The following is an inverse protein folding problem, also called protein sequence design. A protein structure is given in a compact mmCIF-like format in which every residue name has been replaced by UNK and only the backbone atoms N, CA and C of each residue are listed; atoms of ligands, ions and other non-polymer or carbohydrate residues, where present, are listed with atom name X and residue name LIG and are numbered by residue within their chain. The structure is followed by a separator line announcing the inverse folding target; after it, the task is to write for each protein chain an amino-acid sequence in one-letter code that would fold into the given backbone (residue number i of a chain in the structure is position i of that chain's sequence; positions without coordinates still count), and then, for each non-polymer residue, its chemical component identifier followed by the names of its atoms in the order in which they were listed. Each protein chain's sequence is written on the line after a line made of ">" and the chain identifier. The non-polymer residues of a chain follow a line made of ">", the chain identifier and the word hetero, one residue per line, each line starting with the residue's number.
data_IF_086501207841
#
_entry.id   IF_086501207841
#
_cell.length_a   1.000
_cell.length_b   1.000
_cell.length_c   1.000
_cell.angle_alpha   90.00
_cell.angle_beta   90.00
_cell.angle_gamma   90.00
#
_symmetry.space_group_name_H-M   'P 1'
#
loop_
_entity.id
_entity.type
_entity.pdbx_description
1 polymer ?
#
# COMPACT_ATOMS: atom_id res chain seq x y z
N UNK A 1 -31.49 13.02 -0.27
CA UNK A 1 -30.36 11.62 -0.30
C UNK A 1 -29.22 11.37 -0.84
N UNK A 2 -28.80 12.35 -1.47
CA UNK A 2 -27.49 12.59 -2.64
C UNK A 2 -26.55 13.27 -1.04
N UNK A 3 -26.93 13.73 -0.48
CA UNK A 3 -25.42 14.07 0.37
C UNK A 3 -25.46 13.02 1.59
N UNK A 4 -26.12 11.96 2.05
CA UNK A 4 -25.56 10.67 2.52
C UNK A 4 -24.58 9.78 1.63
N UNK A 5 -24.45 10.00 0.23
CA UNK A 5 -24.01 9.36 -0.61
C UNK A 5 -22.51 10.01 -0.87
N UNK A 6 -22.81 11.39 -0.50
CA UNK A 6 -21.39 12.47 -0.58
C UNK A 6 -20.19 12.05 0.63
N UNK A 7 -20.90 12.14 1.52
CA UNK A 7 -20.36 11.88 2.95
C UNK A 7 -19.80 10.52 2.98
N UNK A 8 -20.94 9.34 2.51
CA UNK A 8 -20.30 7.84 2.63
C UNK A 8 -18.56 7.99 1.38
N UNK A 9 -18.94 8.24 0.49
CA UNK A 9 -18.02 8.28 -0.43
C UNK A 9 -16.28 9.52 0.19
N UNK A 10 -16.92 10.02 0.06
CA UNK A 10 -15.82 11.19 0.60
C UNK A 10 -15.18 10.48 2.08
N UNK A 11 -15.67 9.95 2.57
CA UNK A 11 -14.93 8.73 4.19
C UNK A 11 -14.52 6.99 3.04
N UNK A 12 -14.85 6.88 2.33
CA UNK A 12 -14.51 5.85 1.96
C UNK A 12 -13.30 6.30 0.91
N UNK A 13 -12.83 7.91 0.41
CA UNK A 13 -12.16 8.02 -0.29
C UNK A 13 -10.55 8.43 0.63
N UNK A 14 -11.49 9.25 1.76
CA UNK A 14 -10.25 9.64 2.80
C UNK A 14 -9.39 8.32 2.91
N UNK A 15 -10.31 7.30 3.94
CA UNK A 15 -9.53 5.95 4.10
C UNK A 15 -8.64 5.31 3.23
N UNK A 16 -8.84 5.32 1.96
CA UNK A 16 -7.85 5.04 1.33
C UNK A 16 -6.81 6.21 1.44
N UNK A 17 -6.65 7.11 1.13
CA UNK A 17 -5.74 8.04 1.41
C UNK A 17 -5.22 7.87 2.71
N UNK A 18 -5.99 8.13 3.82
CA UNK A 18 -5.17 7.59 5.26
C UNK A 18 -4.17 6.23 4.66
N UNK A 19 -4.51 4.85 4.35
CA UNK A 19 -4.03 3.86 4.29
C UNK A 19 -2.58 4.57 3.72
N UNK A 20 -2.23 4.69 2.71
CA UNK A 20 -0.81 4.94 2.36
C UNK A 20 0.24 5.61 2.85
N UNK A 21 -0.47 6.91 3.58
CA UNK A 21 0.29 7.74 4.53
C UNK A 21 0.39 6.98 5.83
N UNK A 22 -0.29 6.12 6.48
CA UNK A 22 -0.13 5.63 7.34
C UNK A 22 0.99 4.58 7.16
N UNK A 23 0.97 3.76 6.37
CA UNK A 23 1.84 2.89 5.67
C UNK A 23 3.26 3.60 5.70
N UNK A 24 3.52 4.72 5.16
CA UNK A 24 4.51 5.30 4.70
C UNK A 24 5.49 6.00 6.16
N UNK A 25 4.46 6.18 6.91
CA UNK A 25 4.87 6.85 8.57
C UNK A 25 5.82 5.65 9.04
N UNK A 26 4.76 4.72 8.93
CA UNK A 26 5.23 3.04 9.98
C UNK A 26 6.23 2.48 9.51
N UNK A 27 6.29 2.65 7.97
CA UNK A 27 7.69 2.24 7.77
C UNK A 27 8.94 3.57 7.74
N UNK A 28 9.09 4.68 7.37
CA UNK A 28 9.46 5.88 8.56
C UNK A 28 10.27 5.51 9.75
N UNK A 29 8.99 5.50 10.72
CA UNK A 29 9.17 4.56 12.44
C UNK A 29 10.35 3.53 12.45
N UNK A 30 10.36 2.66 11.79
CA UNK A 30 11.15 1.01 11.47
C UNK A 30 12.58 1.64 11.16
N UNK A 31 12.66 2.71 9.93
CA UNK A 31 13.60 2.73 9.40
C UNK A 31 14.89 3.76 10.95
N UNK A 32 13.98 4.57 11.36
CA UNK A 32 14.01 5.28 12.84
C UNK A 32 15.02 4.32 13.95
N UNK A 33 13.92 3.33 14.61
CA UNK A 33 14.20 2.14 15.21
C UNK A 33 15.56 1.60 14.62
N UNK A 34 15.67 1.29 13.38
CA UNK A 34 17.33 0.71 12.79
C UNK A 34 18.24 1.50 12.74
N UNK A 35 17.91 2.46 12.86
CA UNK A 35 19.15 3.55 12.83
C UNK A 35 19.89 3.74 11.39
N UNK A 36 18.79 3.68 10.25
CA UNK A 36 19.13 3.66 8.79
C UNK A 36 18.36 4.49 8.60
N UNK A 37 18.81 5.06 7.19
CA UNK A 37 18.43 6.03 6.15
C UNK A 37 16.71 5.64 5.49
N UNK A 38 15.91 6.25 5.79
CA UNK A 38 14.54 6.23 5.26
C UNK A 38 14.45 5.64 3.54
N UNK A 39 14.39 4.45 3.26
CA UNK A 39 14.89 3.93 1.61
C UNK A 39 14.19 4.72 0.42
N UNK A 40 13.41 5.63 0.45
CA UNK A 40 12.50 6.54 -0.50
C UNK A 40 12.95 7.61 -0.63
N UNK A 41 13.41 8.43 -1.48
CA UNK A 41 13.26 9.82 -2.02
C UNK A 41 11.80 10.11 -1.94
N UNK A 42 11.93 11.78 -1.35
CA UNK A 42 10.75 12.57 -1.36
C UNK A 42 9.90 12.42 -2.35
N UNK A 43 10.29 12.35 -3.60
CA UNK A 43 9.51 12.20 -4.90
C UNK A 43 9.26 10.60 -5.55
N UNK A 44 9.82 9.94 -4.44
CA UNK A 44 9.07 8.18 -4.64
C UNK A 44 8.02 8.47 -4.18
N UNK A 45 8.12 8.83 -2.91
CA UNK A 45 6.87 8.62 -1.63
C UNK A 45 5.88 9.99 -2.65
N UNK A 46 6.12 10.83 -3.18
CA UNK A 46 5.07 11.60 -3.81
C UNK A 46 4.35 11.07 -4.93
N UNK A 47 5.45 10.72 -6.13
CA UNK A 47 4.42 10.04 -7.47
C UNK A 47 3.67 8.75 -6.70
N UNK A 48 3.99 7.84 -5.67
CA UNK A 48 3.42 6.63 -4.66
C UNK A 48 1.64 7.44 -4.41
N UNK A 49 2.21 8.14 -3.77
CA UNK A 49 0.85 8.76 -3.40
C UNK A 49 -0.36 9.33 -3.79
N UNK A 50 0.72 9.93 -5.01
CA UNK A 50 -0.27 10.66 -6.69
C UNK A 50 -0.72 9.17 -7.11
N UNK A 51 -0.15 8.29 -7.40
CA UNK A 51 -0.90 7.39 -8.39
C UNK A 51 -0.99 5.92 -8.24
N UNK A 52 -0.74 5.96 -7.08
CA UNK A 52 -1.29 4.43 -5.83
C UNK A 52 -2.68 4.72 -5.33
N UNK A 53 -2.19 5.82 -4.86
CA UNK A 53 -3.54 6.23 -3.58
C UNK A 53 -4.16 7.31 -3.89
N UNK A 54 -3.68 8.10 -4.31
CA UNK A 54 -4.94 9.57 -5.05
C UNK A 54 -5.58 9.62 -6.26
N UNK A 55 -5.10 8.92 -7.27
CA UNK A 55 -5.83 8.54 -8.34
C UNK A 55 -7.00 7.37 -7.99
N UNK A 56 -6.81 6.41 -7.30
CA UNK A 56 -8.07 5.28 -6.76
C UNK A 56 -8.78 6.32 -6.12
N UNK A 57 -8.62 7.12 -4.99
CA UNK A 57 -9.02 7.51 -4.20
C UNK A 57 -10.65 8.84 -4.93
N UNK A 58 -9.62 9.48 -5.81
CA UNK A 58 -10.65 10.73 -6.32
C UNK A 58 -11.24 10.00 -7.22
N UNK A 59 -11.25 8.92 -7.99
CA UNK A 59 -12.02 7.90 -8.61
C UNK A 59 -13.65 7.10 -7.56
N UNK A 60 -12.82 6.84 -6.55
CA UNK A 60 -13.69 6.15 -5.08
C UNK A 60 -14.82 7.83 -4.74
N UNK A 61 -14.55 8.50 -4.63
CA UNK A 61 -14.75 9.86 -4.77
C UNK A 61 -16.31 9.98 -5.40
N UNK A 62 -16.06 9.81 -6.76
CA UNK A 62 -16.85 9.76 -7.89
C UNK A 62 -18.04 9.00 -8.16
N UNK A 63 -17.56 7.78 -7.45
CA UNK A 63 -18.12 6.59 -7.58
C UNK A 63 -19.68 6.53 -6.70
N UNK A 64 -21.17 6.21 -7.07
CA UNK A 64 -21.91 6.33 -6.25
C UNK A 64 -21.64 4.93 -5.28
N UNK A 65 -21.89 4.76 -4.37
CA UNK A 65 -21.78 3.59 -3.38
C UNK A 65 -22.84 3.88 -2.08
N UNK A 66 -23.91 3.62 -2.29
CA UNK A 66 -25.04 3.28 -1.54
C UNK A 66 -24.84 2.19 -0.64
N UNK A 67 -23.92 1.33 -0.66
CA UNK A 67 -23.29 0.25 0.79
C UNK A 67 -22.78 1.08 1.95
N UNK A 68 -23.66 0.44 2.79
CA UNK A 68 -23.25 1.08 4.41
C UNK A 68 -21.70 0.35 4.75
N UNK A 69 -20.85 1.41 5.42
CA UNK A 69 -19.63 0.74 5.70
C UNK A 69 -19.55 -0.69 6.84
N UNK A 70 -19.35 -1.46 6.72
CA UNK A 70 -19.30 -3.18 7.07
C UNK A 70 -18.80 -2.79 8.58
N UNK A 71 -17.92 -1.74 8.70
CA UNK A 71 -17.24 -1.64 9.76
C UNK A 71 -16.85 -0.13 9.90
N UNK A 72 -16.23 0.32 11.18
CA UNK A 72 -16.03 1.49 11.33
C UNK A 72 -14.44 1.87 10.62
N UNK A 73 -14.87 3.46 10.39
CA UNK A 73 -13.16 3.23 8.97
C UNK A 73 -12.05 2.94 10.31
N UNK A 74 -11.72 3.55 11.29
CA UNK A 74 -10.31 3.02 11.73
C UNK A 74 -10.15 1.84 12.02
N UNK A 75 -10.69 0.92 12.53
CA UNK A 75 -10.45 -0.70 12.74
C UNK A 75 -10.24 -1.49 10.91
N UNK A 76 -10.81 -1.29 9.81
CA UNK A 76 -11.10 -1.13 8.82
C UNK A 76 -9.19 -0.98 7.80
N UNK A 77 -9.04 0.57 8.32
CA UNK A 77 -7.92 0.71 8.05
C UNK A 77 -6.69 0.26 8.86
N UNK A 78 -6.83 -0.28 9.95
CA UNK A 78 -6.01 -0.73 10.80
C UNK A 78 -5.91 -2.36 10.21
N UNK A 79 -6.68 -3.06 10.19
CA UNK A 79 -6.68 -3.96 9.50
C UNK A 79 -6.10 -5.02 8.19
N UNK A 80 -5.96 -3.64 7.06
CA UNK A 80 -5.56 -3.57 6.22
C UNK A 80 -3.84 -3.24 6.45
N UNK A 81 -3.44 -2.22 6.98
CA UNK A 81 -2.50 -1.77 7.17
C UNK A 81 -1.13 -2.35 7.95
N UNK A 82 -1.70 -2.92 8.75
CA UNK A 82 -0.51 -3.94 9.95
C UNK A 82 0.54 -4.91 8.96
N UNK A 83 -0.76 -5.56 8.18
CA UNK A 83 0.29 -6.92 7.81
C UNK A 83 1.28 -6.36 6.20
N UNK A 84 0.29 -5.25 5.78
CA UNK A 84 0.91 -4.63 4.21
C UNK A 84 2.38 -3.78 5.20
N UNK A 85 2.41 -3.38 6.17
CA UNK A 85 3.49 -2.48 6.85
C UNK A 85 4.55 -3.27 7.21
N UNK A 86 4.19 -4.10 7.99
CA UNK A 86 4.64 -5.54 8.83
C UNK A 86 5.37 -6.29 7.36
N UNK A 87 5.01 -6.56 6.29
CA UNK A 87 5.61 -7.21 4.80
C UNK A 87 6.79 -5.83 4.30
N UNK A 88 6.42 -4.62 4.39
CA UNK A 88 6.81 -3.80 3.99
C UNK A 88 8.63 -3.94 4.70
N UNK A 89 7.97 -3.65 6.16
CA UNK A 89 9.15 -3.78 7.10
C UNK A 89 10.05 -4.59 6.72
N UNK A 90 9.48 -6.15 6.58
CA UNK A 90 10.66 -7.75 6.39
C UNK A 90 11.04 -7.42 5.52
N UNK A 91 10.68 -6.88 4.48
CA UNK A 91 11.04 -6.75 3.18
C UNK A 91 12.41 -5.73 3.02
N UNK A 92 12.05 -4.17 4.10
CA UNK A 92 12.95 -3.48 4.10
C UNK A 92 14.47 -4.37 4.26
N UNK A 93 14.07 -4.95 5.71
CA UNK A 93 15.03 -5.84 6.40
C UNK A 93 16.18 -6.76 5.49
N UNK A 94 15.41 -7.45 4.85
CA UNK A 94 16.15 -8.30 4.09
C UNK A 94 16.80 -7.90 2.99
N UNK A 95 16.36 -6.49 2.29
CA UNK A 95 16.64 -6.02 1.15
C UNK A 95 18.16 -5.58 1.74
N UNK A 96 18.19 -4.72 2.74
CA UNK A 96 18.75 -4.22 3.42
C UNK A 96 20.53 -5.26 3.55
N UNK A 97 19.99 -6.44 4.33
CA UNK A 97 21.02 -7.34 4.46
C UNK A 97 21.66 -7.66 2.87
N UNK A 98 21.26 -7.63 2.01
CA UNK A 98 21.86 -8.16 0.76
C UNK A 98 23.42 -7.61 0.13
N UNK A 99 24.47 -8.15 -0.41
CA UNK A 99 25.41 -7.45 -0.55
C UNK A 99 25.36 -6.60 -1.71
N UNK A 100 24.35 -5.71 -1.76
CA UNK A 100 24.49 -4.90 -3.20
C UNK A 100 24.81 -3.24 -2.78
N UNK A 101 25.16 -2.51 -4.01
CA UNK A 101 25.40 -0.76 -3.37
C UNK A 101 23.89 -0.61 -2.95
N UNK A 102 24.62 0.59 -2.29
CA UNK A 102 22.84 1.06 -1.73
C UNK A 102 21.60 1.80 -2.14
N UNK A 103 22.01 2.47 -3.63
CA UNK A 103 21.36 2.84 -4.74
C UNK A 103 20.10 1.30 -5.76
N UNK A 104 21.03 0.67 -5.51
CA UNK A 104 20.51 -0.61 -6.30
C UNK A 104 19.43 -1.15 -5.16
N UNK A 105 19.91 -1.55 -3.72
CA UNK A 105 18.81 -1.77 -2.81
C UNK A 105 17.71 -0.97 -2.87
N UNK A 106 17.51 0.16 -2.67
CA UNK A 106 16.72 1.05 -2.31
C UNK A 106 15.66 1.41 -4.00
N UNK A 107 16.70 1.19 -5.32
CA UNK A 107 15.45 0.56 -6.21
C UNK A 107 14.85 -0.29 -6.29
N UNK A 108 15.53 -1.97 -6.11
CA UNK A 108 14.60 -2.90 -5.79
C UNK A 108 13.13 -2.69 -4.68
N UNK A 109 13.78 -2.05 -3.69
CA UNK A 109 13.05 -2.03 -2.45
C UNK A 109 11.85 -0.62 -3.01
N UNK A 110 11.90 0.28 -3.84
CA UNK A 110 10.63 1.16 -4.37
C UNK A 110 9.99 0.19 -5.58
N UNK A 111 10.67 -0.61 -6.14
CA UNK A 111 9.36 -1.74 -7.21
C UNK A 111 8.75 -2.11 -6.29
N UNK A 112 9.17 -3.16 -4.97
CA UNK A 112 8.69 -4.03 -4.28
C UNK A 112 7.57 -3.42 -3.38
N UNK A 113 7.63 -1.84 -3.41
CA UNK A 113 6.89 -1.52 -2.59
C UNK A 113 5.60 -0.75 -3.24
N UNK A 114 6.22 -0.37 -4.50
CA UNK A 114 4.85 -0.36 -5.59
C UNK A 114 4.03 -1.24 -5.93
N UNK A 115 4.48 -2.31 -6.24
CA UNK A 115 3.67 -3.41 -6.74
C UNK A 115 2.52 -4.59 -5.33
N UNK A 116 3.53 -4.16 -3.89
CA UNK A 116 2.83 -4.20 -2.66
C UNK A 116 1.67 -3.36 -2.32
N UNK A 117 1.57 -1.85 -2.65
CA UNK A 117 0.94 -0.83 -2.68
C UNK A 117 -0.22 -0.97 -3.52
N UNK A 118 -0.18 -1.26 -4.99
CA UNK A 118 -1.11 -1.75 -6.03
C UNK A 118 -1.44 -3.01 -5.17
N UNK A 119 -1.37 -4.09 -5.00
CA UNK A 119 -1.93 -5.39 -4.40
C UNK A 119 -2.68 -4.48 -3.21
N UNK A 120 -2.55 -4.00 -2.48
CA UNK A 120 -3.25 -3.09 -1.72
C UNK A 120 -4.56 -2.92 -2.07
N UNK A 121 -4.05 -1.52 -2.91
CA UNK A 121 -5.56 -1.08 -3.60
C UNK A 121 -6.49 -2.12 -4.14
N UNK A 122 -5.67 -3.23 -5.09
CA UNK A 122 -6.55 -4.20 -5.42
C UNK A 122 -7.24 -4.73 -4.80
N UNK A 123 -6.80 -5.29 -3.56
CA UNK A 123 -7.76 -6.04 -2.52
C UNK A 123 -9.13 -4.94 -1.88
N UNK A 124 -8.33 -3.69 -1.51
CA UNK A 124 -9.76 -2.50 -1.32
C UNK A 124 -10.68 -2.67 -2.25
N UNK A 125 -10.33 -2.60 -3.94
CA UNK A 125 -10.94 -2.49 -4.80
C UNK A 125 -11.93 -3.98 -5.25
N UNK A 126 -12.00 -4.54 -4.24
CA UNK A 126 -13.01 -5.83 -4.54
C UNK A 126 -14.41 -5.82 -3.61
N UNK A 127 -15.72 -6.14 -4.09
CA UNK A 127 -15.16 -6.61 -5.69
C UNK A 127 -15.27 -5.93 -6.96
N UNK A 128 -14.49 -6.31 -7.98
CA UNK A 128 -13.69 -5.50 -9.22
C UNK A 128 -14.97 -5.19 -10.26
N UNK A 129 -14.60 -4.22 -10.50
CA UNK A 129 -15.56 -3.68 -11.61
C UNK A 129 -14.81 -3.07 -13.03
N UNK A 130 -15.48 -2.79 -14.12
CA UNK A 130 -14.56 -2.46 -15.22
C UNK A 130 -14.55 -1.18 -15.18
N UNK A 131 -14.50 -0.20 -14.44
CA UNK A 131 -14.40 1.09 -14.39
C UNK A 131 -13.23 1.03 -12.70
N UNK A 132 -13.24 0.34 -12.01
CA UNK A 132 -12.20 -0.34 -11.01
C UNK A 132 -10.94 -0.64 -11.66
N UNK A 133 -10.80 -1.13 -12.68
CA UNK A 133 -9.80 -2.24 -13.35
C UNK A 133 -9.19 -1.27 -14.14
N UNK A 134 -10.10 -0.03 -15.03
CA UNK A 134 -9.46 0.79 -15.75
C UNK A 134 -8.83 1.84 -15.03
N UNK A 135 -9.01 1.86 -13.36
CA UNK A 135 -8.00 2.90 -12.98
C UNK A 135 -7.03 2.63 -12.46
N UNK A 136 -7.15 0.70 -12.06
CA UNK A 136 -5.85 0.57 -11.55
C UNK A 136 -4.71 0.31 -13.01
N UNK A 137 -5.16 -0.03 -13.94
CA UNK A 137 -4.80 0.16 -15.15
C UNK A 137 -3.98 1.24 -15.47
N UNK A 138 -4.66 2.43 -15.40
CA UNK A 138 -4.05 3.63 -15.56
C UNK A 138 -3.62 4.24 -14.40
N UNK A 139 -3.24 3.60 -13.08
CA UNK A 139 -2.88 3.70 -12.09
C UNK A 139 -1.20 2.92 -12.19
N UNK A 140 -1.24 2.14 -12.89
CA UNK A 140 0.26 1.10 -13.28
C UNK A 140 0.99 1.80 -14.33
N UNK A 141 0.24 1.99 -15.67
CA UNK A 141 0.47 2.68 -16.68
C UNK A 141 1.38 4.00 -16.32
N UNK A 142 0.81 5.05 -15.65
CA UNK A 142 1.20 6.30 -15.32
C UNK A 142 2.57 6.00 -14.55
N UNK A 143 2.30 5.07 -13.48
CA UNK A 143 4.02 4.69 -12.73
C UNK A 143 4.44 4.50 -13.63
N UNK A 144 4.62 3.33 -14.74
CA UNK A 144 5.55 3.00 -15.97
C UNK A 144 6.15 4.14 -16.55
N UNK A 145 4.88 5.05 -16.71
CA UNK A 145 5.63 6.21 -17.46
C UNK A 145 6.11 7.25 -16.95
N UNK A 146 5.99 7.60 -15.59
CA UNK A 146 6.43 8.35 -14.93
C UNK A 146 8.48 7.98 -14.51
N UNK A 147 8.10 6.32 -14.02
CA UNK A 147 9.47 5.32 -13.89
C UNK A 147 10.54 5.75 -15.32
N UNK A 148 9.82 5.63 -16.24
CA UNK A 148 10.35 6.00 -17.77
C UNK A 148 10.89 7.01 -18.05
N UNK A 149 10.18 8.33 -17.57
CA UNK A 149 10.46 9.42 -18.10
C UNK A 149 11.18 10.41 -17.20
N UNK A 150 10.94 10.46 -15.53
CA UNK A 150 12.08 10.67 -14.40
C UNK A 150 12.86 9.85 -13.88
N UNK A 151 13.82 8.90 -14.67
CA UNK A 151 14.51 7.78 -14.12
C UNK A 151 15.31 8.15 -13.11
N UNK A 152 16.10 9.63 -13.94
CA UNK A 152 17.65 9.91 -13.15
C UNK A 152 16.68 10.24 -12.07
N UNK A 153 15.94 11.68 -11.96
CA UNK A 153 15.05 12.38 -11.08
C UNK A 153 14.83 11.63 -9.43
N UNK A 154 14.26 10.32 -10.33
CA UNK A 154 13.98 9.43 -9.13
C UNK A 154 15.05 8.60 -8.51
N UNK A 155 16.48 8.97 -8.40
CA UNK A 155 17.42 8.43 -8.60
C UNK A 155 17.67 6.90 -8.37
N UNK A 156 16.61 6.28 -9.66
CA UNK A 156 16.73 4.51 -10.11
C UNK A 156 18.09 4.38 -10.49
N UNK A 157 18.43 3.23 -10.21
CA UNK A 157 19.51 3.03 -11.14
C UNK A 157 19.19 1.51 -11.66
N UNK A 158 19.83 1.45 -12.96
CA UNK A 158 19.34 0.34 -14.38
C UNK A 158 19.76 -0.92 -13.21
N UNK A 159 18.67 -1.89 -13.24
CA UNK A 159 19.23 -3.18 -12.29
C UNK A 159 19.87 -4.18 -13.11
N UNK A 160 20.46 -4.65 -13.35
CA UNK A 160 20.98 -5.72 -14.16
C UNK A 160 20.12 -7.17 -14.15
N UNK A 161 20.37 -8.31 -14.67
CA UNK A 161 19.83 -9.57 -14.94
C UNK A 161 19.61 -10.42 -13.45
N UNK A 162 20.77 -10.30 -12.53
CA UNK A 162 20.66 -10.92 -11.33
C UNK A 162 19.96 -9.94 -10.02
N UNK A 163 19.70 -9.09 -10.42
CA UNK A 163 19.06 -7.77 -9.24
C UNK A 163 17.87 -8.22 -9.60
N UNK A 164 17.42 -7.62 -11.29
CA UNK A 164 15.76 -7.95 -11.35
C UNK A 164 15.33 -9.56 -11.03
N UNK A 165 16.06 -10.56 -10.96
CA UNK A 165 15.18 -11.70 -10.54
C UNK A 165 15.24 -11.84 -9.22
N UNK A 166 16.23 -11.18 -8.10
CA UNK A 166 16.08 -10.59 -7.00
C UNK A 166 14.90 -10.16 -7.14
N UNK A 167 14.80 -8.90 -7.38
CA UNK A 167 13.48 -8.03 -7.16
C UNK A 167 12.17 -8.51 -7.58
N UNK A 168 12.13 -9.45 -8.57
CA UNK A 168 11.02 -10.39 -8.80
C UNK A 168 10.65 -11.91 -7.54
N UNK A 169 11.61 -12.39 -7.50
CA UNK A 169 11.73 -13.18 -5.70
C UNK A 169 11.47 -12.46 -4.86
N UNK A 170 11.80 -10.86 -4.25
CA UNK A 170 11.42 -10.55 -3.03
C UNK A 170 9.66 -10.15 -3.67
N UNK A 171 9.43 -9.50 -4.92
CA UNK A 171 7.98 -9.53 -5.31
C UNK A 171 7.07 -10.54 -4.78
N UNK A 172 7.36 -11.51 -4.48
CA UNK A 172 6.60 -13.40 -4.88
C UNK A 172 6.56 -13.19 -3.38
N UNK A 173 8.01 -13.48 -2.65
CA UNK A 173 8.13 -13.64 -1.27
C UNK A 173 7.35 -12.60 -0.45
N UNK A 174 7.15 -11.55 -1.16
CA UNK A 174 6.09 -10.44 -0.26
C UNK A 174 5.08 -10.66 -0.49
N UNK A 175 4.26 -10.87 -1.78
CA UNK A 175 2.67 -11.60 -1.45
C UNK A 175 2.34 -12.67 -0.27
N UNK A 176 3.20 -14.12 -0.60
CA UNK A 176 3.58 -15.01 0.05
C UNK A 176 3.71 -14.12 1.89
N UNK A 177 4.27 -13.49 2.33
CA UNK A 177 3.90 -13.07 3.16
C UNK A 177 3.23 -12.25 4.38
N UNK A 178 2.38 -11.30 2.79
CA UNK A 178 1.98 -10.88 3.07
C UNK A 178 0.22 -11.38 3.16
N UNK A 179 0.04 -12.61 2.44
CA UNK A 179 -0.89 -13.66 3.07
C UNK A 179 -1.23 -13.96 4.01
N UNK A 180 0.37 -14.94 4.75
CA UNK A 180 0.31 -14.98 5.94
C UNK A 180 0.11 -14.28 7.16
N UNK A 181 0.51 -12.79 7.16
CA UNK A 181 0.50 -11.75 7.86
C UNK A 181 -1.17 -11.31 7.77
N UNK A 182 -1.86 -10.91 6.83
CA UNK A 182 -3.06 -11.27 6.87
C UNK A 182 -4.07 -11.77 7.45
N UNK A 183 -3.78 -13.26 7.50
CA UNK A 183 -4.51 -14.51 8.06
C UNK A 183 -4.09 -14.12 9.54
N UNK A 184 -2.67 -13.90 9.99
CA UNK A 184 -2.67 -13.89 11.53
C UNK A 184 -3.40 -12.42 12.15
N UNK A 185 -3.15 -11.50 11.40
CA UNK A 185 -3.72 -9.86 11.78
C UNK A 185 -4.97 -10.27 11.86
N UNK A 186 -5.64 -10.51 10.94
CA UNK A 186 -7.65 -10.84 10.72
C UNK A 186 -7.72 -11.88 12.01
N UNK A 187 -6.95 -12.71 12.89
CA UNK A 187 -7.16 -13.67 13.47
C UNK A 187 -7.12 -12.82 15.25
N UNK A 188 -5.84 -12.37 15.20
CA UNK A 188 -5.55 -11.32 16.35
C UNK A 188 -6.85 -10.35 16.28
N UNK A 189 -6.96 -9.40 15.68
CA UNK A 189 -7.80 -8.26 15.21
C UNK A 189 -9.69 -8.81 15.52
N UNK A 190 -9.58 -10.10 15.07
CA UNK A 190 -11.21 -10.71 15.57
C UNK A 190 -11.01 -11.17 17.00
N UNK A 191 -10.12 -11.68 17.45
CA UNK A 191 -9.93 -11.88 19.19
C UNK A 191 -10.28 -10.46 20.24
N UNK A 192 -9.28 -9.42 19.43
CA UNK A 192 -9.64 -8.54 20.16
C UNK A 192 -11.07 -6.91 20.13
N UNK A 193 -11.59 -7.10 18.68
CA UNK A 193 -12.45 -6.71 18.43
C UNK A 193 -14.40 -7.12 18.40
N UNK A 194 -13.88 -8.55 18.91
CA UNK A 194 -15.33 -9.44 19.26
C UNK A 194 -15.85 -9.09 20.85
N UNK A 195 -14.67 -8.62 21.51
CA UNK A 195 -14.98 -7.73 22.96
C UNK A 195 -15.73 -6.53 22.66
N UNK A 196 -15.58 -5.82 21.50
CA UNK A 196 -16.14 -4.37 21.63
C UNK A 196 -17.67 -3.91 20.85
N UNK A 197 -17.91 -4.76 20.07
CA UNK A 197 -19.31 -5.02 19.16
C UNK A 197 -20.15 -5.69 20.54
N UNK A 198 -20.17 -6.54 21.90
CA UNK A 198 -21.28 -6.96 22.42
C UNK A 198 -21.82 -5.53 23.52
N UNK A 199 -20.92 -4.53 23.53
CA UNK A 199 -21.54 -3.45 24.28
C UNK A 199 -22.42 -2.45 23.52
N UNK A 200 -22.92 -2.43 22.73
CA UNK A 200 -23.75 -1.69 21.49
C UNK A 200 -24.93 -2.80 21.34
N UNK A 201 -25.43 -3.58 22.11
CA UNK A 201 -26.85 -3.91 21.58
C UNK A 201 -27.59 -4.50 23.18
N UNK A 202 -26.93 -4.06 24.08
CA UNK A 202 -28.03 -4.26 25.40
C UNK A 202 -28.48 -3.20 25.86
#
# INVERSE_FOLDING_TARGET
>A
MEGRLVTNNISRSASMYYLGTLLTFLLALVAIFMNTLYPFTPLQVSIMSMFVEGMPSSFVTFESSYAKPKEAIIPSILRNIIPNAATMAIIFVITLLMPFPLPTRHTMLYFVTIFLSLALVYHIFQPMNWKRVAVLMASGASLIGICYLFFKQLRLVHLGTQETQITVGLVVLSMGLLFILNKVSNHLIDRFFKGSLKTDVD
#
